data_IF_824726190215
#
_entry.id   IF_824726190215
#
_cell.length_a   1.000
_cell.length_b   1.000
_cell.length_c   1.000
_cell.angle_alpha   90.00
_cell.angle_beta   90.00
_cell.angle_gamma   90.00
#
_symmetry.space_group_name_H-M   'P 1'
#
loop_
_entity.id
_entity.type
_entity.pdbx_description
1 polymer ?
#
# COMPACT_ATOMS: atom_id res chain seq x y z
N UNK A 1 16.72 -0.14 11.50
CA UNK A 1 15.79 -1.01 10.81
C UNK A 1 15.93 -2.62 11.29
N UNK A 2 17.03 -3.22 11.15
CA UNK A 2 17.25 -4.52 11.07
C UNK A 2 17.04 -4.80 12.27
N UNK A 3 18.30 -4.34 12.86
CA UNK A 3 18.24 -4.36 14.82
C UNK A 3 16.87 -4.30 15.42
N UNK A 4 15.81 -3.24 14.76
CA UNK A 4 14.42 -2.85 15.43
C UNK A 4 13.62 -4.32 14.96
N UNK A 5 13.81 -4.55 13.68
CA UNK A 5 13.23 -6.12 13.34
C UNK A 5 13.31 -7.09 14.66
N UNK A 6 14.89 -7.37 14.80
CA UNK A 6 15.43 -8.26 15.94
C UNK A 6 14.91 -8.28 16.91
N UNK A 7 15.22 -6.99 17.86
CA UNK A 7 14.71 -6.53 18.77
C UNK A 7 12.99 -6.96 18.98
N UNK A 8 12.00 -6.47 18.47
CA UNK A 8 10.81 -6.83 18.41
C UNK A 8 10.37 -7.96 18.04
N UNK A 9 11.07 -9.17 17.14
CA UNK A 9 10.79 -10.55 16.89
C UNK A 9 11.55 -11.35 18.56
N UNK A 10 12.66 -11.00 18.44
CA UNK A 10 13.02 -11.36 20.09
C UNK A 10 12.22 -10.79 20.94
N UNK A 11 11.73 -9.92 21.37
CA UNK A 11 11.01 -9.47 22.12
C UNK A 11 9.82 -10.55 22.71
N UNK A 12 8.98 -10.91 21.86
CA UNK A 12 7.83 -11.73 22.15
C UNK A 12 8.19 -13.11 22.43
N UNK A 13 7.39 -13.72 23.26
CA UNK A 13 7.57 -15.84 23.26
C UNK A 13 7.24 -16.24 21.94
N UNK A 14 8.27 -16.94 21.44
CA UNK A 14 7.96 -17.78 20.57
C UNK A 14 6.82 -18.77 20.10
N UNK A 15 6.24 -19.29 21.59
CA UNK A 15 5.01 -20.08 22.08
C UNK A 15 3.77 -19.42 21.95
N UNK A 16 3.79 -17.90 22.52
CA UNK A 16 2.62 -17.84 23.04
C UNK A 16 2.60 -15.98 22.40
N UNK A 17 3.39 -15.38 23.00
CA UNK A 17 2.71 -14.04 21.81
C UNK A 17 3.34 -13.51 20.85
N UNK A 18 4.33 -14.01 20.20
CA UNK A 18 5.03 -13.83 18.98
C UNK A 18 4.01 -14.83 17.99
N UNK A 19 3.10 -15.68 18.38
CA UNK A 19 2.24 -16.09 17.42
C UNK A 19 0.76 -15.05 17.29
N UNK A 20 0.64 -14.12 18.26
CA UNK A 20 -0.67 -13.88 18.05
C UNK A 20 -0.08 -12.31 17.58
N UNK A 21 1.09 -12.13 17.04
CA UNK A 21 1.09 -10.54 16.77
C UNK A 21 0.96 -10.48 15.38
N UNK A 22 -0.02 -9.53 15.25
CA UNK A 22 -0.23 -8.84 14.10
C UNK A 22 0.91 -8.28 13.63
N UNK A 23 1.01 -8.46 12.22
CA UNK A 23 2.25 -7.91 11.46
C UNK A 23 1.69 -7.33 10.15
N UNK A 24 1.97 -6.31 9.67
CA UNK A 24 1.19 -5.62 8.61
C UNK A 24 1.98 -5.74 7.38
N UNK A 25 1.74 -6.42 6.32
CA UNK A 25 2.45 -6.49 4.80
C UNK A 25 1.52 -4.90 3.74
N UNK A 26 2.14 -4.29 3.35
CA UNK A 26 1.96 -3.11 2.63
C UNK A 26 2.49 -2.99 0.88
N UNK A 27 1.36 -3.26 0.15
CA UNK A 27 1.98 -3.30 -1.12
C UNK A 27 1.45 -2.09 -2.18
N UNK A 28 2.09 -1.93 -2.81
CA UNK A 28 1.42 -0.70 -3.98
C UNK A 28 1.98 -1.28 -5.30
N UNK A 29 0.93 -0.60 -6.22
CA UNK A 29 1.03 -0.87 -8.11
C UNK A 29 0.94 0.68 -8.38
N UNK A 30 1.66 0.88 -9.51
CA UNK A 30 1.69 1.73 -10.05
C UNK A 30 1.41 1.71 -11.48
N UNK A 31 0.32 2.79 -12.04
CA UNK A 31 0.01 3.04 -13.31
C UNK A 31 1.58 3.07 -14.37
N UNK A 32 2.57 4.16 -13.63
CA UNK A 32 4.05 4.70 -14.28
C UNK A 32 4.60 5.39 -13.57
N UNK A 33 5.71 5.73 -13.40
CA UNK A 33 6.76 6.53 -13.54
C UNK A 33 7.05 7.82 -14.36
N UNK A 34 6.84 8.83 -13.55
CA UNK A 34 7.39 10.21 -14.67
C UNK A 34 9.02 10.03 -14.58
N UNK A 35 9.57 10.84 -15.28
CA UNK A 35 11.17 11.07 -15.77
C UNK A 35 11.20 12.02 -14.29
N UNK A 36 10.07 13.27 -14.08
CA UNK A 36 10.18 14.04 -12.51
C UNK A 36 10.05 12.76 -11.38
N UNK A 37 10.25 11.62 -11.56
CA UNK A 37 10.21 10.87 -10.47
C UNK A 37 9.14 10.28 -9.73
N UNK A 38 7.78 10.90 -9.85
CA UNK A 38 6.10 11.16 -10.06
C UNK A 38 5.71 9.39 -10.49
N UNK A 39 4.85 9.29 -9.26
CA UNK A 39 4.47 7.85 -9.47
C UNK A 39 2.75 8.11 -9.89
N UNK A 40 2.06 7.66 -10.74
CA UNK A 40 0.97 7.22 -10.36
C UNK A 40 0.35 6.60 -9.83
N UNK A 41 -0.13 6.01 -9.12
CA UNK A 41 -0.69 4.68 -8.63
C UNK A 41 -1.99 4.29 -9.01
N UNK A 42 -2.41 3.51 -8.93
CA UNK A 42 -3.02 2.22 -9.28
C UNK A 42 -3.60 1.62 -8.56
N UNK A 43 -3.15 0.72 -7.23
CA UNK A 43 -4.02 0.22 -5.98
C UNK A 43 -2.38 -0.02 -5.04
N UNK A 44 -3.47 0.25 -3.55
CA UNK A 44 -2.69 -0.09 -2.75
C UNK A 44 -3.38 -1.16 -2.12
N UNK A 45 -2.89 -2.46 -0.96
CA UNK A 45 -2.85 -3.19 -0.49
C UNK A 45 -2.29 -3.63 0.97
N UNK A 46 -3.29 -3.51 1.87
CA UNK A 46 -2.60 -3.81 3.17
C UNK A 46 -3.38 -5.36 3.93
N UNK A 47 -2.30 -6.38 4.33
CA UNK A 47 -2.24 -7.34 4.44
C UNK A 47 -2.47 -7.46 6.05
N UNK A 48 -2.71 -7.53 7.53
CA UNK A 48 -3.20 -8.37 8.39
C UNK A 48 -2.83 -10.00 8.50
N UNK A 49 -1.30 -9.90 9.19
CA UNK A 49 -1.04 -11.59 9.14
C UNK A 49 -0.57 -12.00 10.78
N UNK A 50 -0.92 -13.07 11.39
CA UNK A 50 -0.77 -13.52 12.75
C UNK A 50 0.26 -14.89 12.19
N UNK A 51 1.00 -15.30 13.03
CA UNK A 51 1.63 -16.77 12.68
C UNK A 51 0.31 -18.34 12.98
N UNK A 52 -0.88 -17.66 14.14
CA UNK A 52 -1.73 -18.43 14.54
C UNK A 52 -2.83 -18.49 13.42
N UNK A 53 -3.26 -17.77 12.93
CA UNK A 53 -4.33 -17.53 11.89
C UNK A 53 -4.10 -17.40 10.32
N UNK A 54 -2.59 -16.97 9.82
CA UNK A 54 -2.39 -16.60 8.64
C UNK A 54 -2.32 -15.48 8.37
N UNK A 55 -3.72 -14.67 7.28
CA UNK A 55 -3.80 -13.67 7.02
C UNK A 55 -5.78 -13.53 7.59
N UNK A 56 -5.71 -12.55 8.63
CA UNK A 56 -6.60 -12.18 9.38
C UNK A 56 -7.45 -11.26 8.55
N UNK A 57 -7.00 -10.20 8.01
CA UNK A 57 -7.94 -9.07 7.39
C UNK A 57 -6.59 -8.80 5.71
N UNK A 58 -7.33 -8.34 4.50
CA UNK A 58 -7.12 -7.56 3.36
C UNK A 58 -7.56 -6.36 3.24
N UNK A 59 -7.09 -4.96 3.24
CA UNK A 59 -7.47 -3.70 2.84
C UNK A 59 -6.95 -3.46 1.29
N UNK A 60 -7.84 -4.01 0.39
CA UNK A 60 -7.55 -3.34 -0.85
C UNK A 60 -8.39 -2.02 -1.21
N UNK A 61 -7.41 -1.47 -2.11
CA UNK A 61 -8.57 -0.10 -2.26
C UNK A 61 -7.47 0.26 -3.72
N UNK A 62 -8.56 0.70 -4.84
CA UNK A 62 -8.05 1.45 -6.02
C UNK A 62 -7.68 2.71 -6.08
N UNK A 63 -6.78 3.35 -6.38
CA UNK A 63 -6.79 4.83 -6.28
C UNK A 63 -7.01 5.33 -7.47
N UNK A 64 -7.54 6.54 -7.22
CA UNK A 64 -8.28 7.91 -8.26
C UNK A 64 -6.60 9.11 -8.26
N UNK A 65 -5.98 7.84 -9.70
CA UNK A 65 -4.46 8.87 -9.46
C UNK A 65 -4.97 10.20 -10.43
N UNK A 66 -5.95 11.00 -11.01
CA UNK A 66 -6.24 11.70 -11.17
C UNK A 66 -5.97 11.89 -12.65
N UNK A 67 -5.41 12.81 -13.53
CA UNK A 67 -5.12 12.73 -15.53
C UNK A 67 -3.28 12.66 -15.39
N UNK A 68 -2.95 11.16 -16.22
CA UNK A 68 -1.77 11.08 -16.49
C UNK A 68 -1.35 12.56 -17.06
N UNK A 69 0.03 12.92 -16.93
CA UNK A 69 1.29 14.15 -17.49
C UNK A 69 0.56 13.79 -18.51
N UNK A 70 0.81 14.32 -20.20
CA UNK A 70 0.84 14.19 -21.58
C UNK A 70 2.22 13.91 -21.88
N UNK A 71 2.30 12.60 -22.45
CA UNK A 71 3.20 12.17 -23.08
C UNK A 71 3.41 10.45 -22.49
N UNK A 72 3.02 10.01 -21.47
CA UNK A 72 3.10 8.92 -20.86
C UNK A 72 1.64 7.95 -20.84
N UNK A 73 0.75 8.11 -21.50
CA UNK A 73 -0.28 7.07 -21.91
C UNK A 73 0.47 5.99 -22.28
N UNK A 74 1.51 6.04 -23.61
CA UNK A 74 1.92 4.84 -24.08
C UNK A 74 2.84 4.00 -23.24
N UNK A 75 3.57 4.79 -22.04
CA UNK A 75 4.57 4.03 -20.76
C UNK A 75 3.24 3.44 -19.92
N UNK A 76 2.81 4.45 -19.73
CA UNK A 76 1.79 3.55 -18.51
C UNK A 76 0.98 2.19 -18.69
N UNK A 77 0.43 2.44 -20.27
CA UNK A 77 -0.47 1.18 -20.91
C UNK A 77 0.85 -0.02 -20.97
N UNK A 78 1.78 -0.02 -21.14
CA UNK A 78 2.96 -0.75 -21.39
C UNK A 78 3.37 -1.68 -20.25
N UNK A 79 3.94 -1.00 -19.35
CA UNK A 79 3.70 -1.13 -17.73
C UNK A 79 3.01 -1.60 -17.24
N UNK A 80 1.47 -1.12 -17.65
CA UNK A 80 0.12 -1.86 -16.92
C UNK A 80 0.05 -3.69 -18.05
N UNK A 81 0.39 -3.68 -18.92
CA UNK A 81 0.34 -4.82 -19.53
C UNK A 81 1.43 -5.91 -19.51
N UNK A 82 2.10 -5.71 -18.72
CA UNK A 82 3.37 -6.43 -18.91
C UNK A 82 3.09 -6.64 -17.01
N UNK A 83 3.04 -5.85 -16.22
CA UNK A 83 2.72 -5.86 -14.76
C UNK A 83 1.60 -6.70 -14.42
N UNK A 84 0.61 -5.75 -13.71
CA UNK A 84 -0.67 -6.05 -13.24
C UNK A 84 -2.02 -6.00 -13.53
N UNK A 85 -1.95 -5.88 -15.03
CA UNK A 85 -3.28 -5.42 -16.68
C UNK A 85 -4.30 -4.81 -15.77
N UNK A 86 -3.85 -3.62 -14.61
CA UNK A 86 -4.70 -2.73 -14.46
C UNK A 86 -5.21 -1.89 -15.65
N UNK A 87 -6.52 -1.58 -15.93
CA UNK A 87 -7.02 -0.46 -17.17
C UNK A 87 -6.34 0.73 -16.70
N UNK A 88 -5.83 1.66 -17.43
CA UNK A 88 -5.54 2.66 -16.81
C UNK A 88 -6.84 4.14 -17.10
N UNK A 89 -7.73 3.03 -17.87
CA UNK A 89 -9.64 4.18 -17.33
C UNK A 89 -10.40 3.00 -17.31
N UNK A 90 -10.42 2.78 -15.51
CA UNK A 90 -11.72 2.00 -15.14
C UNK A 90 -12.95 2.60 -15.71
N UNK A 91 -13.62 2.08 -17.24
CA UNK A 91 -14.77 2.27 -17.03
C UNK A 91 -15.43 0.94 -16.17
N UNK A 92 -16.02 1.61 -15.60
CA UNK A 92 -16.57 1.01 -14.80
C UNK A 92 -18.31 0.34 -15.00
N UNK A 93 -17.81 -0.57 -15.84
CA UNK A 93 -18.91 -1.18 -17.16
C UNK A 93 -20.10 -2.67 -16.00
N UNK A 94 -19.22 -3.12 -14.78
CA UNK A 94 -20.38 -3.90 -14.62
C UNK A 94 -19.66 -4.67 -12.91
N UNK A 95 -19.88 -3.37 -12.08
CA UNK A 95 -20.12 -3.49 -10.83
C UNK A 95 -19.64 -2.31 -9.95
N UNK A 96 -19.91 -2.01 -8.69
CA UNK A 96 -19.11 -0.78 -7.82
C UNK A 96 -17.66 -0.92 -7.75
N UNK A 97 -16.45 -0.73 -8.51
CA UNK A 97 -15.56 -0.47 -8.24
C UNK A 97 -15.74 0.98 -8.10
N UNK A 98 -15.81 1.71 -6.75
CA UNK A 98 -15.47 2.85 -6.24
C UNK A 98 -13.48 3.31 -6.07
N UNK A 99 -13.32 4.05 -7.38
CA UNK A 99 -11.85 4.95 -7.08
C UNK A 99 -12.07 5.80 -5.41
N UNK A 100 -10.82 5.31 -4.56
CA UNK A 100 -11.04 6.33 -3.53
C UNK A 100 -9.95 7.99 -3.48
N UNK A 101 -10.67 8.68 -3.28
CA UNK A 101 -9.51 9.75 -3.58
C UNK A 101 -8.65 9.39 -2.38
N UNK A 102 -7.42 10.15 -2.44
CA UNK A 102 -6.28 10.48 -1.74
C UNK A 102 -6.77 10.23 -0.38
N UNK A 103 -7.29 10.84 0.45
CA UNK A 103 -7.60 11.09 2.04
C UNK A 103 -8.37 9.82 1.98
N UNK A 104 -9.25 9.83 1.93
CA UNK A 104 -10.05 8.37 1.93
C UNK A 104 -9.25 6.92 1.98
N UNK A 105 -7.80 6.64 1.39
CA UNK A 105 -7.28 6.24 1.44
C UNK A 105 -6.47 5.72 2.42
N UNK A 106 -5.81 7.18 3.13
CA UNK A 106 -5.00 7.96 3.89
C UNK A 106 -5.44 7.05 5.19
N UNK A 107 -6.92 7.41 5.40
CA UNK A 107 -7.86 7.38 6.91
C UNK A 107 -8.00 5.98 6.89
N UNK A 108 -8.14 4.89 5.71
CA UNK A 108 -8.15 3.57 6.08
C UNK A 108 -6.71 3.26 6.65
N UNK A 109 -5.64 3.36 5.85
CA UNK A 109 -4.54 2.79 6.30
C UNK A 109 -4.28 3.49 7.44
N UNK A 110 -4.40 4.39 7.94
CA UNK A 110 -3.96 4.91 9.41
C UNK A 110 -4.97 4.14 10.74
N UNK A 111 -5.97 3.98 10.36
CA UNK A 111 -6.94 3.30 11.39
C UNK A 111 -6.41 1.88 11.45
N UNK A 112 -6.09 1.12 10.35
CA UNK A 112 -6.12 -0.57 10.00
C UNK A 112 -4.43 -0.22 10.99
N UNK A 113 -3.45 0.50 10.86
CA UNK A 113 -2.24 0.26 11.61
C UNK A 113 -2.28 0.96 13.26
N UNK A 114 -3.47 1.30 13.38
CA UNK A 114 -3.34 1.71 14.61
C UNK A 114 -4.09 0.74 15.57
N UNK A 115 -5.00 0.54 14.62
CA UNK A 115 -6.07 -0.94 15.74
C UNK A 115 -4.87 -1.38 16.57
N UNK A 116 -4.95 -1.32 17.48
CA UNK A 116 -4.08 -2.54 18.61
C UNK A 116 -3.02 -1.71 19.10
N UNK A 117 -2.25 -0.48 18.35
CA UNK A 117 -1.26 0.11 19.41
C UNK A 117 -1.88 1.62 20.10
N UNK A 118 -0.74 1.65 20.97
CA UNK A 118 -1.21 3.21 21.79
C UNK A 118 -1.42 4.20 21.28
N UNK A 119 -2.01 5.43 21.95
CA UNK A 119 -2.81 6.18 21.21
C UNK A 119 -1.48 7.10 20.18
N UNK A 120 -1.67 7.48 19.22
CA UNK A 120 -0.68 8.32 18.16
C UNK A 120 0.52 7.38 17.44
N UNK A 121 0.47 6.03 18.04
CA UNK A 121 1.78 4.99 17.47
C UNK A 121 0.99 4.32 16.32
N UNK A 122 2.15 4.36 14.63
CA UNK A 122 1.69 3.18 13.98
C UNK A 122 2.63 2.26 13.93
N UNK A 123 1.94 0.93 13.91
CA UNK A 123 2.48 -0.54 13.78
C UNK A 123 3.37 -0.32 12.19
N UNK A 124 4.29 -0.93 12.87
CA UNK A 124 5.24 -0.64 11.59
C UNK A 124 4.98 -2.33 10.47
N UNK A 125 4.95 -1.41 9.01
CA UNK A 125 4.67 -2.33 7.82
C UNK A 125 5.66 -2.86 7.18
N UNK A 126 5.24 -3.89 6.33
CA UNK A 126 6.48 -4.72 5.93
C UNK A 126 6.61 -4.61 4.13
N UNK A 127 7.41 -4.56 3.43
CA UNK A 127 7.26 -4.52 2.04
C UNK A 127 8.39 -5.42 0.99
N UNK A 128 8.14 -5.72 -0.06
CA UNK A 128 8.95 -6.25 -0.72
C UNK A 128 10.51 -4.94 -0.94
N UNK A 129 11.89 -5.09 -0.59
CA UNK A 129 12.88 -4.61 -0.79
C UNK A 129 12.94 -3.31 -1.80
N UNK A 130 12.64 -4.15 -3.47
CA UNK A 130 12.52 -2.89 -4.11
C UNK A 130 11.12 -2.16 -4.14
N UNK A 131 10.01 -2.02 -3.64
CA UNK A 131 8.98 -1.53 -3.87
C UNK A 131 9.40 -0.56 -2.60
N UNK A 132 10.27 -0.48 -1.51
CA UNK A 132 10.20 0.68 -0.31
C UNK A 132 10.53 2.42 -0.51
N UNK A 133 11.08 2.26 -1.89
CA UNK A 133 11.90 3.64 -2.63
C UNK A 133 10.65 3.69 -2.88
N UNK A 134 10.06 3.11 -3.56
CA UNK A 134 8.26 3.88 -4.60
C UNK A 134 6.96 4.15 -3.26
N UNK A 135 7.13 3.68 -2.44
CA UNK A 135 6.09 3.72 -1.18
C UNK A 135 6.54 5.09 -0.71
N UNK A 136 7.79 5.12 -0.10
CA UNK A 136 8.42 6.05 0.25
C UNK A 136 8.53 7.71 -0.26
N UNK A 137 8.12 7.67 -1.68
CA UNK A 137 8.03 9.02 -2.63
C UNK A 137 7.14 9.41 -2.34
N UNK A 138 7.40 10.63 -2.45
CA UNK A 138 6.40 11.78 -2.08
C UNK A 138 5.17 11.88 -3.25
N UNK A 139 5.23 11.19 -4.01
CA UNK A 139 3.76 10.64 -5.35
C UNK A 139 3.17 10.01 -4.77
N UNK A 140 3.63 9.23 -3.70
CA UNK A 140 2.84 7.62 -3.25
C UNK A 140 2.50 8.16 -1.68
N UNK A 141 3.10 9.18 -0.95
CA UNK A 141 2.68 9.61 0.25
C UNK A 141 1.73 10.63 0.30
N UNK A 142 2.24 11.65 -0.30
CA UNK A 142 1.06 12.91 -1.05
C UNK A 142 0.22 12.94 -1.73
N UNK A 143 -0.05 11.88 -2.89
CA UNK A 143 -0.88 12.10 -3.72
C UNK A 143 -2.28 11.08 -3.30
N UNK A 144 -1.53 10.62 -1.81
CA UNK A 144 -2.91 10.24 -1.03
C UNK A 144 -3.36 10.85 0.24
N UNK A 145 -2.15 12.18 0.37
CA UNK A 145 -2.40 13.74 1.14
C UNK A 145 -3.23 14.24 0.40
N UNK A 146 -3.46 14.59 -0.68
CA UNK A 146 -4.65 15.47 -1.50
C UNK A 146 -3.97 17.01 -1.22
N UNK A 147 -2.98 17.13 -1.90
CA UNK A 147 -2.09 18.42 -2.61
C UNK A 147 -1.86 18.39 -3.57
#
# INVERSE_FOLDING_TARGET
>A
MNEDIEYTVQYFDAKTTLLKKVVHFFHIINFCKTDKGNFYQANIALAEFTFSDGIIRVVHIFIESGKLETGYRSTAMEHCNDTHRMPLELKVRFGTFEWKGAGNVMSVIVETLQAGTGMGELSPSYTMPDAVNTILNESCVLGVLGY
#
